data_IF_948115218370
#
_entry.id   IF_948115218370
#
_cell.length_a   1.000
_cell.length_b   1.000
_cell.length_c   1.000
_cell.angle_alpha   90.00
_cell.angle_beta   90.00
_cell.angle_gamma   90.00
#
_symmetry.space_group_name_H-M   'P 1'
#
loop_
_entity.id
_entity.type
_entity.pdbx_description
1 polymer ?
#
# COMPACT_ATOMS: atom_id res chain seq x y z
N UNK A 1 -18.38 11.15 -3.92
CA UNK A 1 -18.18 11.27 -5.85
C UNK A 1 -17.74 10.18 -5.80
N UNK A 2 -18.53 9.50 -6.85
CA UNK A 2 -17.92 8.14 -7.10
C UNK A 2 -16.80 8.16 -8.20
N UNK A 3 -15.83 7.41 -8.11
CA UNK A 3 -14.77 7.08 -8.95
C UNK A 3 -15.20 6.54 -9.88
N UNK A 4 -14.98 7.37 -11.31
CA UNK A 4 -15.31 6.35 -12.66
C UNK A 4 -14.05 6.15 -13.24
N UNK A 5 -14.10 4.63 -13.30
CA UNK A 5 -12.78 3.73 -13.07
C UNK A 5 -12.85 3.09 -14.90
N UNK A 6 -11.91 2.90 -15.60
CA UNK A 6 -11.95 1.83 -16.39
C UNK A 6 -11.49 0.76 -16.18
N UNK A 7 -10.60 0.43 -15.31
CA UNK A 7 -10.07 -0.85 -15.06
C UNK A 7 -10.24 -1.09 -13.50
N UNK A 8 -10.42 -2.41 -12.75
CA UNK A 8 -10.23 -2.35 -11.28
C UNK A 8 -9.05 -1.69 -10.75
N UNK A 9 -9.44 -1.05 -9.32
CA UNK A 9 -8.59 -0.51 -8.87
C UNK A 9 -8.16 -1.35 -7.85
N UNK A 10 -7.07 -1.29 -7.29
CA UNK A 10 -6.81 -2.13 -5.71
C UNK A 10 -6.17 -1.35 -5.00
N UNK A 11 -6.58 -1.06 -3.93
CA UNK A 11 -6.06 -0.32 -2.54
C UNK A 11 -5.07 -1.36 -2.15
N UNK A 12 -4.05 -1.17 -1.63
CA UNK A 12 -3.48 -1.57 -0.53
C UNK A 12 -2.40 -1.16 0.43
N UNK A 13 -2.30 -2.14 1.64
CA UNK A 13 -1.47 -1.39 2.55
C UNK A 13 -0.83 -2.69 3.45
N UNK A 14 0.55 -2.28 3.63
CA UNK A 14 1.43 -3.50 4.29
C UNK A 14 1.88 -2.81 5.71
N UNK A 15 1.74 -3.52 6.61
CA UNK A 15 2.51 -3.93 7.82
C UNK A 15 3.37 -4.41 7.49
N UNK A 16 4.64 -4.29 8.22
CA UNK A 16 6.38 -5.31 7.51
C UNK A 16 7.11 -4.95 8.76
N UNK A 17 7.86 -5.74 9.04
CA UNK A 17 8.95 -6.11 9.92
C UNK A 17 10.00 -4.86 9.87
N UNK A 18 9.69 -3.72 9.45
CA UNK A 18 10.60 -2.66 9.03
C UNK A 18 10.66 -2.02 7.77
N UNK A 19 11.54 -0.46 7.63
CA UNK A 19 11.35 0.37 6.61
C UNK A 19 12.20 -0.43 5.44
N UNK A 20 12.94 -1.28 5.10
CA UNK A 20 13.80 -1.43 4.58
C UNK A 20 13.28 -2.90 3.48
N UNK A 21 13.10 -2.20 1.81
CA UNK A 21 12.55 -2.87 1.33
C UNK A 21 12.90 -3.97 0.82
N UNK A 22 14.47 -3.97 0.58
CA UNK A 22 15.20 -5.15 0.38
C UNK A 22 15.41 -6.16 1.47
N UNK A 23 15.58 -5.93 2.85
CA UNK A 23 15.39 -6.80 3.78
C UNK A 23 14.18 -6.96 4.64
N UNK A 24 13.67 -6.23 4.81
CA UNK A 24 12.56 -6.23 5.72
C UNK A 24 10.79 -7.40 4.88
N UNK A 25 10.31 -7.45 5.67
CA UNK A 25 8.96 -8.95 5.33
C UNK A 25 7.83 -8.21 5.72
N UNK A 26 7.12 -8.76 4.40
CA UNK A 26 5.22 -8.10 5.13
C UNK A 26 5.25 -9.56 6.66
N UNK A 27 4.41 -8.59 7.51
CA UNK A 27 3.47 -8.75 8.28
C UNK A 27 2.00 -9.08 8.92
N UNK A 28 1.54 -8.53 7.49
CA UNK A 28 0.35 -7.82 7.50
C UNK A 28 -0.02 -7.42 5.95
N UNK A 29 -0.78 -7.88 5.37
CA UNK A 29 -1.28 -7.26 3.77
C UNK A 29 -2.80 -7.28 3.82
N UNK A 30 -3.20 -5.73 3.84
CA UNK A 30 -5.13 -5.71 3.50
C UNK A 30 -4.84 -4.98 2.03
N UNK A 31 -5.93 -5.32 1.15
CA UNK A 31 -6.23 -5.82 0.09
C UNK A 31 -7.89 -4.91 -0.35
N UNK A 32 -8.15 -3.90 -0.65
CA UNK A 32 -9.26 -3.42 -1.23
C UNK A 32 -9.29 -3.47 -2.44
N UNK A 33 -10.24 -4.15 -3.32
CA UNK A 33 -10.20 -4.10 -4.64
C UNK A 33 -11.59 -3.16 -5.12
N UNK A 34 -11.56 -2.71 -5.97
CA UNK A 34 -12.98 -1.88 -6.40
C UNK A 34 -13.03 -1.76 -7.94
N UNK A 35 -14.57 -2.22 -8.55
CA UNK A 35 -14.04 -2.66 -9.56
C UNK A 35 -15.06 -1.21 -10.51
N UNK A 36 -15.25 -1.45 -11.86
CA UNK A 36 -15.37 -0.24 -12.53
C UNK A 36 -16.96 -0.10 -12.23
N UNK A 37 -17.55 -1.00 -11.93
CA UNK A 37 -19.19 -1.02 -11.43
C UNK A 37 -19.50 -0.73 -10.18
N UNK A 38 -18.70 -0.08 -9.63
CA UNK A 38 -18.53 0.22 -7.89
C UNK A 38 -18.95 -0.86 -6.65
N UNK A 39 -19.15 -2.37 -7.12
CA UNK A 39 -18.43 -3.47 -6.76
C UNK A 39 -17.24 -3.28 -5.71
N UNK A 40 -17.23 -4.38 -4.51
CA UNK A 40 -15.95 -3.80 -4.02
C UNK A 40 -16.12 -5.40 -3.51
N UNK A 41 -14.33 -5.50 -3.02
CA UNK A 41 -13.66 -6.80 -2.27
C UNK A 41 -13.28 -6.69 -1.62
N UNK A 42 -12.77 -7.51 -0.54
CA UNK A 42 -11.70 -7.02 0.41
C UNK A 42 -10.89 -8.08 1.07
N UNK A 43 -10.04 -8.12 1.42
CA UNK A 43 -9.04 -9.48 2.06
C UNK A 43 -8.14 -8.99 2.61
N UNK A 44 -7.79 -9.41 4.16
CA UNK A 44 -6.49 -9.02 4.87
C UNK A 44 -5.95 -10.35 4.94
N UNK A 45 -4.61 -10.17 5.30
CA UNK A 45 -3.79 -11.81 5.85
C UNK A 45 -2.99 -11.32 6.81
N UNK A 46 -2.94 -11.38 7.95
CA UNK A 46 -1.58 -11.80 8.24
C UNK A 46 -0.36 -12.88 7.83
N UNK A 47 0.38 -12.61 7.97
CA UNK A 47 1.98 -13.53 6.92
C UNK A 47 2.72 -13.80 8.35
N UNK A 48 2.96 -14.88 8.48
CA UNK A 48 4.23 -14.96 8.83
C UNK A 48 5.80 -14.57 8.10
N UNK A 49 6.81 -13.94 8.73
CA UNK A 49 7.34 -13.24 7.79
C UNK A 49 8.84 -14.66 7.72
N UNK A 50 8.67 -15.22 8.28
CA UNK A 50 10.12 -16.19 8.64
C UNK A 50 11.19 -15.73 9.19
N UNK A 51 11.15 -14.53 10.13
CA UNK A 51 11.94 -13.67 11.23
C UNK A 51 11.32 -13.13 12.23
N UNK A 52 12.10 -13.01 13.20
CA UNK A 52 11.82 -11.89 14.30
C UNK A 52 11.46 -10.62 14.24
N UNK A 53 9.96 -10.08 14.41
CA UNK A 53 9.15 -9.04 14.23
C UNK A 53 9.86 -8.44 15.26
N UNK A 54 10.89 -7.34 14.87
CA UNK A 54 11.49 -6.15 15.92
C UNK A 54 10.06 -5.80 16.33
N UNK A 55 10.50 -5.26 17.86
CA UNK A 55 9.80 -4.62 19.06
C UNK A 55 9.27 -3.46 18.48
N UNK A 56 9.97 -2.48 17.82
CA UNK A 56 9.37 -1.20 17.29
C UNK A 56 8.49 -1.50 16.50
N UNK A 57 8.57 -2.77 15.39
CA UNK A 57 7.46 -2.40 14.82
C UNK A 57 5.88 -3.12 14.98
N UNK A 58 6.61 -4.16 16.19
CA UNK A 58 5.68 -4.80 16.93
C UNK A 58 4.86 -3.41 17.63
N UNK A 59 5.12 -2.23 18.26
CA UNK A 59 4.94 -1.50 19.05
C UNK A 59 3.96 -0.47 18.23
N UNK A 60 4.26 -0.34 16.77
CA UNK A 60 3.44 0.61 15.67
C UNK A 60 2.07 0.02 15.93
N UNK A 61 2.34 -1.10 14.53
CA UNK A 61 1.03 -2.10 14.18
C UNK A 61 0.68 -2.95 14.99
N UNK A 62 0.71 -3.53 15.86
CA UNK A 62 0.71 -4.23 17.36
C UNK A 62 0.48 -5.82 17.22
N UNK A 63 1.13 -6.10 15.45
CA UNK A 63 1.50 -7.50 15.51
C UNK A 63 2.82 -7.86 16.38
N UNK A 64 2.46 -9.47 16.64
CA UNK A 64 3.63 -9.79 17.71
C UNK A 64 3.70 -11.35 16.69
N UNK A 65 4.98 -12.11 17.29
CA UNK A 65 5.58 -12.78 16.60
C UNK A 65 4.72 -14.27 16.80
N UNK A 66 4.10 -14.15 18.20
CA UNK A 66 3.15 -15.50 18.30
C UNK A 66 1.67 -15.53 17.74
N UNK A 67 1.55 -13.82 17.15
CA UNK A 67 0.07 -13.67 16.12
C UNK A 67 0.06 -14.40 15.14
N UNK A 68 1.53 -13.99 14.19
CA UNK A 68 1.29 -15.01 12.94
C UNK A 68 2.55 -16.35 13.02
N UNK A 69 3.21 -16.56 13.61
CA UNK A 69 3.64 -17.72 14.14
C UNK A 69 3.00 -19.44 12.99
N UNK A 70 1.71 -19.24 13.40
CA UNK A 70 0.59 -20.13 12.53
C UNK A 70 0.15 -19.79 11.18
N UNK A 71 0.02 -18.65 11.11
CA UNK A 71 -0.25 -17.64 9.98
C UNK A 71 0.76 -18.27 8.73
N UNK A 72 -0.18 -17.99 7.45
CA UNK A 72 0.92 -19.19 6.35
C UNK A 72 2.09 -17.87 5.72
N UNK A 73 3.08 -18.26 5.09
CA UNK A 73 4.22 -17.29 4.80
C UNK A 73 3.70 -16.40 3.57
N UNK A 74 4.63 -15.90 2.73
CA UNK A 74 4.05 -14.31 1.76
C UNK A 74 4.32 -15.88 0.86
N UNK A 75 5.02 -16.29 0.49
CA UNK A 75 5.66 -17.54 -0.35
C UNK A 75 4.02 -18.11 -0.72
N UNK A 76 3.45 -19.04 0.37
CA UNK A 76 1.96 -19.53 0.36
C UNK A 76 1.00 -18.53 -0.37
N UNK A 77 1.19 -17.28 -0.16
CA UNK A 77 0.12 -16.38 -0.74
C UNK A 77 0.28 -15.34 -1.65
N UNK A 78 2.07 -15.87 -2.58
CA UNK A 78 1.78 -14.75 -3.71
C UNK A 78 1.68 -15.21 -4.69
N UNK A 79 1.01 -16.27 -4.99
CA UNK A 79 0.20 -17.11 -5.83
C UNK A 79 -1.39 -15.97 -6.00
N UNK A 80 -1.86 -16.15 -5.10
CA UNK A 80 -3.29 -15.79 -4.48
C UNK A 80 -3.37 -14.16 -4.85
N UNK A 81 -2.59 -13.20 -4.08
CA UNK A 81 -2.01 -12.29 -4.17
C UNK A 81 -1.73 -11.48 -5.58
N UNK A 82 -0.90 -12.38 -6.11
CA UNK A 82 -0.86 -12.01 -7.70
C UNK A 82 -2.01 -12.07 -8.46
N UNK A 83 -3.01 -13.10 -8.34
CA UNK A 83 -4.30 -13.47 -9.21
C UNK A 83 -5.23 -12.14 -8.49
N UNK A 84 -5.38 -11.56 -6.90
CA UNK A 84 -6.43 -10.94 -6.79
C UNK A 84 -5.73 -9.90 -7.45
N UNK A 85 -4.61 -9.37 -7.46
CA UNK A 85 -4.19 -7.62 -8.31
C UNK A 85 -4.00 -8.14 -9.77
N UNK A 86 -4.63 -9.23 -10.11
CA UNK A 86 -4.01 -9.13 -11.99
C UNK A 86 -5.20 -7.90 -12.70
N UNK A 87 -4.60 -7.65 -13.55
CA UNK A 87 -5.20 -6.60 -14.73
C UNK A 87 -5.79 -5.12 -13.95
N UNK A 88 -5.56 -5.07 -12.25
CA UNK A 88 -5.77 -4.03 -11.60
C UNK A 88 -5.07 -3.02 -11.64
N UNK A 89 -4.78 -1.90 -11.43
CA UNK A 89 -4.44 -0.54 -11.54
C UNK A 89 -4.18 -0.30 -9.72
N UNK A 90 -2.74 0.01 -9.21
CA UNK A 90 -2.41 0.12 -7.95
C UNK A 90 -2.52 1.19 -7.11
N UNK A 91 -3.30 1.36 -6.21
CA UNK A 91 -3.41 2.52 -5.15
C UNK A 91 -2.80 2.14 -3.68
N UNK A 92 -2.59 3.51 -3.10
CA UNK A 92 -2.34 3.28 -1.44
C UNK A 92 -1.73 4.76 -1.30
N UNK A 93 -1.27 4.98 -0.34
CA UNK A 93 -1.21 6.00 0.47
C UNK A 93 1.06 5.88 1.12
N UNK A 94 1.18 6.56 0.01
CA UNK A 94 2.70 6.31 0.28
C UNK A 94 3.32 5.08 -0.77
N UNK A 95 2.64 4.73 -1.04
CA UNK A 95 2.68 3.08 -1.71
C UNK A 95 4.11 3.18 -2.91
N UNK A 96 4.09 4.08 -3.73
CA UNK A 96 5.12 4.21 -4.65
C UNK A 96 6.42 3.96 -4.60
N UNK A 97 6.53 4.51 -2.92
CA UNK A 97 7.99 4.34 -2.55
C UNK A 97 7.92 3.69 -1.62
N UNK A 98 6.88 3.02 -0.76
CA UNK A 98 7.02 1.68 -0.23
C UNK A 98 6.84 0.34 -0.47
N UNK A 99 5.41 0.71 -0.27
CA UNK A 99 4.11 -0.52 -0.61
C UNK A 99 4.62 -1.72 -1.95
N UNK A 100 4.41 -0.81 -3.07
CA UNK A 100 4.79 -1.34 -3.99
C UNK A 100 5.86 -1.63 -4.36
N UNK A 101 7.49 -1.21 -4.05
CA UNK A 101 8.74 -1.96 -4.20
C UNK A 101 8.36 -3.01 -3.48
N UNK A 102 8.25 -3.32 -1.70
CA UNK A 102 8.36 -4.40 -1.11
C UNK A 102 7.37 -5.18 -1.42
N UNK A 103 6.26 -5.44 -1.92
CA UNK A 103 5.19 -6.19 -2.76
C UNK A 103 6.54 -6.35 -3.99
N UNK A 104 6.80 -6.03 -4.65
CA UNK A 104 7.83 -7.18 -5.93
C UNK A 104 9.29 -7.12 -5.07
N UNK A 105 9.84 -7.25 -4.56
CA UNK A 105 10.66 -7.78 -3.65
C UNK A 105 10.33 -9.21 -3.14
N UNK A 106 9.27 -9.31 -2.37
CA UNK A 106 8.47 -10.53 -1.68
C UNK A 106 7.67 -11.22 -2.66
N UNK A 107 7.23 -10.98 -3.76
CA UNK A 107 6.99 -11.67 -5.10
C UNK A 107 8.31 -12.26 -5.73
N UNK A 108 9.23 -11.63 -5.56
CA UNK A 108 10.83 -12.12 -6.34
C UNK A 108 10.41 -13.39 -5.51
N UNK A 109 11.05 -12.83 -3.95
CA UNK A 109 11.47 -14.02 -3.64
C UNK A 109 10.85 -15.43 -3.42
N UNK A 110 9.33 -15.20 -3.79
CA UNK A 110 8.25 -16.13 -4.27
C UNK A 110 8.36 -16.56 -5.23
N UNK A 111 9.19 -16.74 -6.48
CA UNK A 111 9.11 -16.63 -7.95
C UNK A 111 7.93 -16.38 -8.40
N UNK A 112 7.22 -15.06 -7.63
CA UNK A 112 5.98 -14.99 -8.56
C UNK A 112 6.09 -13.67 -9.63
N UNK A 113 6.27 -13.70 -10.80
CA UNK A 113 6.57 -12.66 -11.43
C UNK A 113 4.88 -11.25 -11.35
N UNK A 114 6.06 -9.84 -10.88
CA UNK A 114 5.43 -8.70 -10.72
C UNK A 114 5.56 -8.09 -11.44
N UNK A 115 4.71 -7.36 -12.44
CA UNK A 115 5.04 -6.51 -13.57
C UNK A 115 3.92 -5.48 -13.85
N UNK A 116 4.58 -4.17 -13.58
CA UNK A 116 3.97 -2.83 -14.04
C UNK A 116 3.77 -2.18 -15.13
N UNK A 117 4.09 -3.06 -16.12
CA UNK A 117 3.80 -2.18 -17.36
C UNK A 117 2.57 -2.24 -17.89
N UNK A 118 1.60 -2.67 -17.67
CA UNK A 118 0.52 -2.43 -18.04
C UNK A 118 -0.62 -1.81 -16.74
N UNK A 119 -0.22 -1.62 -15.84
CA UNK A 119 -0.67 -0.88 -14.76
C UNK A 119 0.05 0.55 -14.37
N UNK A 120 -1.15 1.00 -13.47
CA UNK A 120 -0.69 2.75 -13.30
C UNK A 120 -0.91 2.51 -12.10
N UNK A 121 0.31 3.13 -11.18
CA UNK A 121 0.44 3.45 -9.68
C UNK A 121 -0.24 4.38 -9.09
N UNK A 122 -1.03 4.70 -8.12
CA UNK A 122 -1.51 5.74 -8.11
C UNK A 122 -0.77 5.79 -6.08
N UNK A 123 -0.44 6.64 -6.25
CA UNK A 123 -0.39 7.19 -4.89
C UNK A 123 -0.97 8.57 -4.17
N UNK A 124 -1.93 7.78 -3.05
CA UNK A 124 -3.18 8.81 -2.45
C UNK A 124 -2.47 9.87 -2.10
N UNK A 125 -0.75 9.77 -1.24
CA UNK A 125 -0.22 10.60 -0.40
C UNK A 125 0.21 12.15 -1.79
N UNK A 126 0.59 11.61 -2.78
CA UNK A 126 0.91 12.44 -4.03
C UNK A 126 -0.41 12.77 -4.49
N UNK A 127 -2.12 12.47 -4.36
CA UNK A 127 -2.46 13.43 -5.23
C UNK A 127 -2.95 14.38 -3.84
N UNK A 128 -3.05 14.40 -2.60
CA UNK A 128 -3.38 14.81 -1.19
C UNK A 128 -2.36 16.01 -1.20
N UNK A 129 -1.36 16.43 -1.37
CA UNK A 129 -0.60 16.99 -1.63
C UNK A 129 -0.46 17.87 -2.85
N UNK A 130 -1.10 17.47 -3.95
CA UNK A 130 -1.35 18.46 -5.30
C UNK A 130 -2.82 19.34 -4.61
N UNK A 131 -3.47 18.81 -4.17
CA UNK A 131 -4.81 19.23 -3.92
C UNK A 131 -4.81 20.20 -2.72
N UNK A 132 -4.07 19.53 -1.24
CA UNK A 132 -3.83 20.59 -0.42
C UNK A 132 -2.24 21.08 -0.55
N UNK A 133 -1.92 22.28 -1.58
CA UNK A 133 -1.02 22.56 -1.18
C UNK A 133 0.02 23.26 -0.14
N UNK A 134 0.90 22.81 0.09
CA UNK A 134 1.99 22.98 1.65
C UNK A 134 2.64 24.26 1.70
N UNK A 135 2.41 25.06 0.79
CA UNK A 135 2.71 26.24 0.41
C UNK A 135 2.56 27.59 1.79
N UNK A 136 2.83 29.01 1.76
CA UNK A 136 2.55 29.47 2.70
C UNK A 136 1.68 29.94 2.42
N UNK A 137 1.43 30.16 0.79
CA UNK A 137 0.32 31.08 0.52
C UNK A 137 -0.68 30.23 0.18
N UNK A 138 -0.87 28.95 -0.08
CA UNK A 138 -2.26 27.95 0.47
C UNK A 138 -2.32 27.70 2.08
N UNK A 139 -1.33 27.92 2.61
CA UNK A 139 -1.85 27.93 4.41
C UNK A 139 -2.78 29.26 4.69
N UNK A 140 -1.74 30.31 4.24
CA UNK A 140 -2.75 31.71 4.32
C UNK A 140 -4.16 31.63 3.57
N UNK A 141 -4.23 31.37 2.89
CA UNK A 141 -5.72 31.61 1.79
C UNK A 141 -6.42 30.22 2.32
N UNK A 142 -6.12 28.93 2.96
CA UNK A 142 -6.84 28.19 3.94
C UNK A 142 -7.65 28.50 4.94
N UNK A 143 -6.76 29.08 6.06
CA UNK A 143 -6.60 29.20 7.40
C UNK A 143 -7.43 30.99 7.61
N UNK A 144 -6.55 31.98 6.52
CA UNK A 144 -7.75 33.07 6.74
C UNK A 144 -8.21 33.86 5.42
N UNK A 145 -8.64 32.85 4.86
CA UNK A 145 -9.16 33.24 3.13
C UNK A 145 -8.88 34.17 2.55
N UNK A 146 -7.09 34.51 2.32
CA UNK A 146 -6.70 35.40 2.51
C UNK A 146 -5.52 35.03 1.22
N UNK A 147 -5.21 35.77 -0.09
CA UNK A 147 -4.48 36.05 -0.53
C UNK A 147 -2.90 36.65 -0.69
N UNK A 148 -1.98 35.92 -0.66
CA UNK A 148 -0.91 35.87 -0.26
C UNK A 148 0.18 36.23 -1.78
N UNK A 149 0.18 37.94 -2.08
CA UNK A 149 0.90 38.25 -3.22
C UNK A 149 2.28 38.64 -3.08
N UNK A 150 3.34 38.08 -3.96
CA UNK A 150 4.62 38.62 -3.81
C UNK A 150 5.63 37.96 -2.74
N UNK A 151 5.07 36.54 -2.38
CA UNK A 151 5.91 35.68 -1.59
C UNK A 151 6.96 34.46 -2.17
#
# INVERSE_FOLDING_TARGET
>A
MELKLKKPLVFFDLETTGINIASDRIVEISILKVFPNGNKESKTWLVNPEMEIPKEASDIHGITNEKVVTEPTFNELAQQVSDLIKGCDLAGFNSNRFDIPLLAEEMLRANVNFDMKDRVAIDVQVIFHKKEERTLSAGYKFYCGESLENA
#
